data_IF_761452381020
#
_entry.id   IF_761452381020
#
_cell.length_a   1.000
_cell.length_b   1.000
_cell.length_c   1.000
_cell.angle_alpha   90.00
_cell.angle_beta   90.00
_cell.angle_gamma   90.00
#
_symmetry.space_group_name_H-M   'P 1'
#
loop_
_entity.id
_entity.type
_entity.pdbx_description
1 polymer ?
#
# COMPACT_ATOMS: atom_id res chain seq x y z
N UNK A 1 -5.27 0.21 13.05
CA UNK A 1 -5.52 1.53 13.26
C UNK A 1 -6.01 2.73 12.14
N UNK A 2 -5.58 2.56 10.83
CA UNK A 2 -5.70 3.07 9.73
C UNK A 2 -6.05 1.95 8.94
N UNK A 3 -7.19 1.40 8.97
CA UNK A 3 -7.85 0.22 7.92
C UNK A 3 -8.00 0.46 6.68
N UNK A 4 -8.25 1.09 5.95
CA UNK A 4 -8.39 2.18 4.76
C UNK A 4 -8.55 3.56 4.55
N UNK A 5 -8.09 3.56 3.64
CA UNK A 5 -8.29 5.12 2.82
C UNK A 5 -9.15 5.58 1.75
N UNK A 6 -9.89 6.24 1.07
CA UNK A 6 -10.28 6.59 -0.13
C UNK A 6 -10.32 8.07 -0.13
N UNK A 7 -9.40 7.90 -1.37
CA UNK A 7 -8.92 9.51 -1.96
C UNK A 7 -9.20 9.45 -2.98
N UNK A 8 -8.49 10.72 -3.69
CA UNK A 8 -7.91 10.91 -5.42
C UNK A 8 -6.34 10.89 -5.13
N UNK A 9 -6.04 10.34 -6.11
CA UNK A 9 -4.90 10.26 -6.76
C UNK A 9 -4.10 11.78 -7.15
N UNK A 10 -3.25 12.38 -6.43
CA UNK A 10 -3.12 13.14 -6.88
C UNK A 10 -1.45 13.65 -7.40
N UNK A 11 -0.34 12.12 -7.54
CA UNK A 11 0.91 11.96 -8.02
C UNK A 11 0.78 10.33 -7.80
N UNK A 12 2.50 10.46 -8.78
CA UNK A 12 2.64 8.85 -8.25
C UNK A 12 4.09 8.46 -8.73
N UNK A 13 4.33 7.91 -7.89
CA UNK A 13 6.35 7.79 -8.23
C UNK A 13 5.93 5.86 -8.08
N UNK A 14 7.71 5.48 -8.15
CA UNK A 14 7.58 3.79 -8.94
C UNK A 14 7.04 3.30 -7.32
N UNK A 15 7.49 3.59 -6.41
CA UNK A 15 6.84 2.97 -4.91
C UNK A 15 5.82 3.43 -4.23
N UNK A 16 5.12 4.25 -4.49
CA UNK A 16 4.21 4.90 -3.85
C UNK A 16 3.24 5.73 -4.81
N UNK A 17 2.50 6.14 -3.73
CA UNK A 17 1.60 7.28 -4.51
C UNK A 17 0.97 8.41 -3.68
N UNK A 18 0.57 9.34 -3.81
CA UNK A 18 0.01 10.69 -2.94
C UNK A 18 -1.68 10.94 -3.18
N UNK A 19 -2.57 10.19 -1.75
CA UNK A 19 -3.67 10.64 -2.12
C UNK A 19 -4.34 12.11 -1.28
N UNK A 20 -5.15 12.32 -2.48
CA UNK A 20 -5.88 13.37 -1.56
C UNK A 20 -6.82 12.87 -0.82
N UNK A 21 -7.01 13.35 0.46
CA UNK A 21 -8.14 13.16 2.02
C UNK A 21 -8.55 14.35 2.32
N UNK A 22 -9.58 14.90 1.99
CA UNK A 22 -9.92 16.46 1.44
C UNK A 22 -9.02 17.53 1.30
N UNK A 23 -8.42 18.45 2.67
CA UNK A 23 -6.92 19.16 2.38
C UNK A 23 -5.98 18.25 2.58
N UNK A 24 -5.74 17.18 2.75
CA UNK A 24 -4.34 16.48 3.26
C UNK A 24 -3.95 15.68 2.13
N UNK A 25 -2.94 16.15 1.49
CA UNK A 25 -2.01 14.83 0.91
C UNK A 25 -1.21 13.85 1.31
N UNK A 26 -1.54 12.68 1.41
CA UNK A 26 -1.03 11.44 1.98
C UNK A 26 -0.30 10.35 1.10
N UNK A 27 1.34 10.46 1.59
CA UNK A 27 1.99 9.02 0.92
C UNK A 27 1.58 7.83 1.44
N UNK A 28 1.07 7.15 0.31
CA UNK A 28 0.87 5.21 0.40
C UNK A 28 1.77 4.81 -0.47
N UNK A 29 2.64 3.44 -0.08
CA UNK A 29 3.07 3.14 -0.56
C UNK A 29 2.59 1.37 -0.74
N UNK A 30 2.78 1.01 -2.17
CA UNK A 30 2.19 0.15 -2.75
C UNK A 30 2.68 -0.81 -3.38
N UNK A 31 1.96 -1.99 -3.95
CA UNK A 31 2.29 -2.97 -5.06
C UNK A 31 2.72 -2.37 -6.17
N UNK A 32 3.87 -2.66 -6.96
CA UNK A 32 3.71 -2.48 -8.09
C UNK A 32 3.04 -2.37 -9.52
N UNK A 33 2.33 -3.24 -9.35
CA UNK A 33 1.28 -3.88 -10.33
C UNK A 33 -0.19 -2.87 -9.58
N UNK A 34 -0.34 -2.52 -8.36
CA UNK A 34 -1.45 -1.45 -8.22
C UNK A 34 -1.19 0.07 -8.31
N UNK A 35 0.62 0.20 -8.80
CA UNK A 35 0.72 1.94 -9.20
C UNK A 35 0.66 1.86 -10.46
N UNK A 36 1.09 0.85 -10.92
CA UNK A 36 0.98 0.87 -12.62
C UNK A 36 -0.44 1.06 -12.99
N UNK A 37 -1.68 0.89 -12.35
CA UNK A 37 -3.13 0.64 -12.91
C UNK A 37 -3.38 2.41 -12.56
N UNK A 38 -2.92 2.71 -11.51
CA UNK A 38 -3.76 4.20 -10.80
C UNK A 38 -2.93 5.27 -11.70
N UNK A 39 -3.30 5.99 -11.92
CA UNK A 39 -3.28 7.52 -12.55
C UNK A 39 -3.45 8.87 -11.67
N UNK A 40 -3.03 10.24 -11.64
CA UNK A 40 -3.58 11.38 -10.96
C UNK A 40 -4.93 11.29 -11.58
N UNK A 41 -5.87 11.71 -10.65
CA UNK A 41 -7.40 11.94 -11.20
C UNK A 41 -7.43 11.03 -10.74
N UNK A 42 -7.54 9.40 -10.42
CA UNK A 42 -9.01 8.35 -10.05
C UNK A 42 -8.53 8.36 -8.71
N UNK A 43 -10.05 8.23 -8.64
CA UNK A 43 -10.64 7.84 -7.24
C UNK A 43 -10.14 6.25 -6.72
N UNK A 44 -9.80 6.44 -5.65
CA UNK A 44 -9.31 4.69 -4.96
C UNK A 44 -9.49 4.54 -3.76
N UNK A 45 -9.79 3.16 -3.29
CA UNK A 45 -9.55 2.92 -1.80
C UNK A 45 -8.84 2.23 -1.84
N UNK A 46 -8.22 2.00 -0.89
CA UNK A 46 -6.76 1.30 -0.55
C UNK A 46 -7.35 0.62 0.49
N UNK A 47 -6.89 -0.71 1.05
CA UNK A 47 -6.84 -1.37 2.30
C UNK A 47 -5.33 -0.96 2.76
N UNK A 48 -5.32 -0.50 4.20
CA UNK A 48 -4.41 0.44 4.46
C UNK A 48 -3.54 -0.37 6.01
N UNK A 49 -1.79 -0.70 6.05
CA UNK A 49 -1.46 -1.22 7.11
C UNK A 49 -0.88 0.41 7.21
N UNK A 50 -0.35 0.70 8.62
CA UNK A 50 0.07 1.84 9.54
C UNK A 50 1.80 0.89 9.98
N UNK A 51 2.80 1.55 9.56
CA UNK A 51 3.18 0.48 9.96
C UNK A 51 4.14 1.62 10.98
N UNK A 52 4.52 1.81 12.14
CA UNK A 52 4.87 2.37 13.29
C UNK A 52 6.05 2.19 13.98
N UNK A 53 7.30 3.65 13.38
CA UNK A 53 8.10 2.94 13.93
C UNK A 53 8.78 4.53 14.75
N UNK A 54 9.66 4.29 16.14
CA UNK A 54 9.76 5.35 16.92
C UNK A 54 10.10 6.70 16.01
N UNK A 55 10.50 7.07 15.22
CA UNK A 55 10.72 8.21 14.38
C UNK A 55 10.07 8.46 12.87
N UNK A 56 8.89 7.53 13.01
CA UNK A 56 8.63 7.03 11.50
C UNK A 56 7.31 6.49 11.09
N UNK A 57 6.09 7.21 10.52
CA UNK A 57 4.92 6.56 10.53
C UNK A 57 4.80 6.13 8.90
N UNK A 58 4.70 5.10 8.53
CA UNK A 58 4.31 4.76 7.04
C UNK A 58 3.06 4.16 6.51
N UNK A 59 2.61 4.36 5.36
CA UNK A 59 1.24 4.00 5.02
C UNK A 59 1.76 2.87 4.06
N UNK A 60 1.05 1.84 3.76
CA UNK A 60 1.41 1.17 3.04
C UNK A 60 -0.71 0.42 2.52
N UNK A 61 -0.58 0.54 1.43
CA UNK A 61 -1.58 0.14 0.58
C UNK A 61 -1.87 -1.01 -0.18
N UNK A 62 -3.23 -1.34 -0.22
CA UNK A 62 -3.16 -2.61 -1.02
C UNK A 62 -5.03 -2.44 -1.86
N UNK A 63 -5.05 -3.04 -2.97
CA UNK A 63 -6.02 -3.44 -3.85
C UNK A 63 -7.38 -3.75 -3.11
N UNK A 64 -6.99 -5.26 -2.13
CA UNK A 64 -7.99 -5.58 -1.53
C UNK A 64 -7.84 -6.26 -0.42
N UNK A 65 -8.15 -6.69 0.60
CA UNK A 65 -8.39 -6.93 1.70
C UNK A 65 -7.25 -8.90 1.96
N UNK A 66 -7.34 -9.53 0.75
CA UNK A 66 -6.39 -10.41 0.52
C UNK A 66 -5.16 -9.75 0.53
N UNK A 67 -4.65 -9.09 -0.20
CA UNK A 67 -3.63 -8.43 0.07
C UNK A 67 -2.84 -8.12 0.76
N UNK A 68 -3.71 -7.31 1.76
CA UNK A 68 -3.24 -6.89 2.71
C UNK A 68 -3.20 -7.83 4.06
N UNK A 69 -3.92 -8.89 4.15
CA UNK A 69 -3.88 -9.93 4.95
C UNK A 69 -2.28 -10.46 4.65
N UNK A 70 -2.08 -10.97 3.53
CA UNK A 70 -0.89 -11.84 2.64
C UNK A 70 0.48 -10.34 3.43
N UNK A 71 0.45 -9.23 3.35
CA UNK A 71 1.49 -8.31 3.64
C UNK A 71 1.60 -8.63 5.13
N UNK A 72 0.87 -8.30 6.14
CA UNK A 72 0.52 -8.72 7.30
C UNK A 72 1.33 -10.16 7.86
N UNK A 73 0.91 -11.07 7.19
CA UNK A 73 1.47 -12.17 6.95
C UNK A 73 2.66 -12.53 7.23
N UNK A 74 3.55 -11.72 6.22
CA UNK A 74 4.68 -11.65 5.52
C UNK A 74 5.62 -11.01 6.86
N UNK A 75 5.02 -9.83 7.19
CA UNK A 75 5.42 -9.38 8.47
C UNK A 75 5.84 -9.90 9.59
N UNK A 76 4.70 -11.17 9.98
CA UNK A 76 5.11 -11.74 10.90
C UNK A 76 6.14 -12.99 10.77
N UNK A 77 7.09 -12.35 9.84
CA UNK A 77 8.39 -14.04 9.50
C UNK A 77 9.86 -13.21 9.81
N UNK A 78 9.93 -13.57 10.50
CA UNK A 78 11.06 -13.01 11.54
C UNK A 78 12.46 -12.92 10.13
N UNK A 79 12.95 -11.52 9.93
CA UNK A 79 13.73 -10.58 9.09
C UNK A 79 13.35 -10.00 7.81
N UNK A 80 11.97 -10.41 7.84
CA UNK A 80 11.40 -9.84 6.60
C UNK A 80 10.22 -8.36 7.11
N UNK A 81 11.14 -6.98 6.75
CA UNK A 81 10.45 -6.04 6.69
C UNK A 81 9.26 -5.57 5.81
N UNK A 82 8.85 -4.40 6.19
CA UNK A 82 7.56 -3.96 5.20
C UNK A 82 8.11 -3.80 3.79
N UNK A 83 9.42 -3.08 3.25
CA UNK A 83 9.95 -3.12 2.13
C UNK A 83 9.75 -4.37 1.33
N UNK A 84 10.55 -4.99 2.44
CA UNK A 84 10.65 -7.05 1.49
C UNK A 84 9.53 -7.74 1.43
N UNK A 85 8.73 -7.29 2.45
CA UNK A 85 7.07 -8.11 2.42
C UNK A 85 6.47 -7.28 1.27
N UNK A 86 6.07 -5.99 1.03
CA UNK A 86 6.28 -5.08 -0.26
C UNK A 86 6.39 -5.92 -1.55
N UNK A 87 7.76 -5.93 -1.68
CA UNK A 87 8.86 -6.70 -3.22
C UNK A 87 8.42 -7.95 -3.24
N UNK A 88 8.13 -9.02 -1.89
CA UNK A 88 7.55 -9.98 -2.63
C UNK A 88 5.84 -9.87 -3.15
N UNK A 89 5.14 -8.81 -3.02
CA UNK A 89 3.56 -8.98 -3.05
C UNK A 89 3.66 -8.01 -4.78
N UNK A 90 4.93 -7.57 -5.03
CA UNK A 90 5.35 -6.38 -6.38
C UNK A 90 5.55 -7.84 -7.67
N UNK A 91 6.41 -8.93 -6.74
CA UNK A 91 6.79 -9.83 -7.96
C UNK A 91 5.84 -11.08 -8.04
N UNK A 92 4.60 -11.13 -7.29
CA UNK A 92 3.49 -12.28 -7.44
C UNK A 92 2.63 -12.07 -8.20
N UNK A 93 2.00 -13.40 -9.19
CA UNK A 93 0.61 -12.87 -9.78
C UNK A 93 -0.14 -12.84 -8.83
N UNK A 94 -1.13 -11.97 -9.35
CA UNK A 94 -2.72 -11.68 -8.45
C UNK A 94 -3.40 -13.02 -8.23
N UNK A 95 -3.30 -13.84 -9.23
CA UNK A 95 -4.18 -15.10 -8.59
C UNK A 95 -3.46 -16.27 -8.02
N UNK A 96 -2.05 -15.94 -7.47
CA UNK A 96 -1.60 -16.52 -6.81
C UNK A 96 -1.73 -16.51 -4.97
N UNK A 97 -2.41 -14.82 -4.90
CA UNK A 97 -2.66 -15.15 -3.82
C UNK A 97 -4.38 -14.76 -3.12
N UNK A 98 -4.82 -15.54 -4.04
CA UNK A 98 -6.42 -16.20 -3.86
C UNK A 98 -7.01 -17.35 -3.85
#
# INVERSE_FOLDING_TARGET
MIASIEGVVLSRQPDSLVLALGGLGVRVYAPADLLARLRPGDAVLLHTHLHVREQELTLYGFADEQELAFFQLLLGVSGIGPKSALSVLSNMPVDALR
#
